data_IF_120941450443
#
_entry.id   IF_120941450443
#
_cell.length_a   1.000
_cell.length_b   1.000
_cell.length_c   1.000
_cell.angle_alpha   90.00
_cell.angle_beta   90.00
_cell.angle_gamma   90.00
#
_symmetry.space_group_name_H-M   'P 1'
#
loop_
_entity.id
_entity.type
_entity.pdbx_description
1 polymer ?
#
# COMPACT_ATOMS: atom_id res chain seq x y z
N UNK A 1 -3.83 50.48 75.97
CA UNK A 1 -4.62 50.53 74.71
C UNK A 1 -4.26 49.61 73.15
N UNK A 2 -4.60 48.50 73.14
CA UNK A 2 -4.81 47.51 72.35
C UNK A 2 -5.50 47.29 71.34
N UNK A 3 -4.92 47.81 70.24
CA UNK A 3 -5.96 47.55 69.01
C UNK A 3 -6.09 46.03 68.68
N UNK A 4 -7.09 46.04 68.62
CA UNK A 4 -7.31 44.40 67.97
C UNK A 4 -7.63 44.69 66.34
N UNK A 5 -6.57 43.98 65.50
CA UNK A 5 -7.09 43.93 63.99
C UNK A 5 -8.12 42.97 63.70
N UNK A 6 -8.90 42.66 63.69
CA UNK A 6 -9.90 41.86 63.15
C UNK A 6 -9.15 41.40 61.76
N UNK A 7 -8.82 40.40 61.18
CA UNK A 7 -8.37 39.42 59.94
C UNK A 7 -9.39 39.61 58.83
N UNK A 8 -9.55 39.99 57.76
CA UNK A 8 -10.58 40.18 56.82
C UNK A 8 -10.64 38.65 55.97
N UNK A 9 -12.12 38.88 55.72
CA UNK A 9 -12.58 37.55 55.64
C UNK A 9 -12.51 37.30 53.83
N UNK A 10 -11.22 36.82 53.61
CA UNK A 10 -11.39 36.54 52.40
C UNK A 10 -11.52 35.42 51.81
N UNK A 11 -12.41 35.00 52.71
CA UNK A 11 -12.62 32.94 52.56
C UNK A 11 -13.27 32.68 51.38
N UNK A 12 -14.05 33.59 50.36
CA UNK A 12 -14.80 33.20 48.92
C UNK A 12 -13.62 33.30 48.08
N UNK A 13 -12.84 34.70 47.66
CA UNK A 13 -11.93 34.68 46.80
C UNK A 13 -11.01 33.92 46.60
N UNK A 14 -10.43 33.47 47.43
CA UNK A 14 -9.25 32.48 47.47
C UNK A 14 -10.32 31.27 46.66
N UNK A 15 -11.24 30.31 46.82
CA UNK A 15 -11.45 29.61 46.71
C UNK A 15 -11.98 29.49 44.85
N UNK A 16 -13.04 30.60 44.72
CA UNK A 16 -13.50 30.98 43.05
C UNK A 16 -11.71 31.19 42.53
N UNK A 17 -10.63 31.85 42.88
CA UNK A 17 -9.36 31.82 41.74
C UNK A 17 -9.16 30.30 41.93
N UNK A 18 -8.99 29.61 43.15
CA UNK A 18 -8.64 28.02 43.04
C UNK A 18 -9.43 27.25 42.25
N UNK A 19 -10.79 27.67 42.08
CA UNK A 19 -11.58 26.82 40.96
C UNK A 19 -11.31 27.34 39.49
N UNK A 20 -10.91 28.71 38.95
CA UNK A 20 -10.52 28.88 38.19
C UNK A 20 -9.39 28.49 37.62
N UNK A 21 -8.44 28.75 38.35
CA UNK A 21 -7.14 27.91 38.02
C UNK A 21 -7.08 26.48 37.72
N UNK A 22 -7.80 26.06 38.44
CA UNK A 22 -8.31 24.80 37.94
C UNK A 22 -8.89 24.36 36.65
N UNK A 23 -9.78 24.96 36.60
CA UNK A 23 -10.44 25.06 35.32
C UNK A 23 -9.13 25.39 33.83
N UNK A 24 -8.80 26.25 34.01
CA UNK A 24 -7.65 26.56 33.11
C UNK A 24 -6.81 25.20 32.88
N UNK A 25 -6.19 25.16 34.18
CA UNK A 25 -5.21 23.80 33.74
C UNK A 25 -6.16 22.31 32.85
N UNK A 26 -7.09 22.63 33.86
CA UNK A 26 -7.94 21.16 33.05
C UNK A 26 -8.33 21.27 31.38
N UNK A 27 -8.27 22.24 30.84
CA UNK A 27 -8.24 22.63 29.73
C UNK A 27 -7.42 23.25 28.67
N UNK A 28 -6.46 23.20 29.37
CA UNK A 28 -4.96 23.35 28.68
C UNK A 28 -4.77 21.36 28.51
N UNK A 29 -4.68 21.09 29.67
CA UNK A 29 -4.34 19.30 29.71
C UNK A 29 -4.91 18.90 28.78
N UNK A 30 -6.45 18.94 28.25
CA UNK A 30 -7.59 18.10 27.40
C UNK A 30 -7.32 18.63 26.07
N UNK A 31 -6.76 20.11 25.68
CA UNK A 31 -6.37 20.76 24.75
C UNK A 31 -4.92 19.52 24.04
N UNK A 32 -4.19 19.50 24.82
CA UNK A 32 -3.01 18.68 24.41
C UNK A 32 -3.22 17.04 23.97
N UNK A 33 -4.21 16.60 24.56
CA UNK A 33 -4.78 15.02 24.51
C UNK A 33 -5.49 15.14 23.28
N UNK A 34 -6.23 15.91 22.55
CA UNK A 34 -7.01 15.79 21.62
C UNK A 34 -6.16 16.03 19.94
N UNK A 35 -4.92 16.83 20.25
CA UNK A 35 -3.60 17.02 19.02
C UNK A 35 -3.42 15.11 18.86
N UNK A 36 -3.03 14.65 20.11
CA UNK A 36 -2.34 13.27 20.07
C UNK A 36 -3.38 12.45 19.29
N UNK A 37 -4.37 12.62 19.64
CA UNK A 37 -5.40 11.60 19.25
C UNK A 37 -5.50 11.89 17.68
N UNK A 38 -5.68 13.07 17.00
CA UNK A 38 -5.49 12.71 15.43
C UNK A 38 -4.04 12.85 14.96
N UNK A 39 -3.36 12.52 15.54
CA UNK A 39 -2.05 12.56 15.01
C UNK A 39 -1.41 10.84 14.87
N UNK A 40 -2.03 10.07 16.02
CA UNK A 40 -2.18 9.14 16.05
C UNK A 40 -2.85 7.92 15.08
N UNK A 41 -4.67 8.51 14.83
CA UNK A 41 -5.28 8.04 13.87
C UNK A 41 -4.38 8.28 12.39
N UNK A 42 -4.03 9.45 11.97
CA UNK A 42 -3.33 9.65 10.43
C UNK A 42 -2.51 8.65 10.66
N UNK A 43 -1.39 8.72 11.89
CA UNK A 43 -0.08 7.67 11.97
C UNK A 43 -1.16 6.33 11.26
N UNK A 44 -2.05 5.98 12.06
CA UNK A 44 -2.24 4.61 12.01
C UNK A 44 -3.04 4.44 10.48
N UNK A 45 -3.95 5.18 10.33
CA UNK A 45 -4.25 5.13 8.75
C UNK A 45 -3.03 5.35 7.66
N UNK A 46 -2.35 5.57 7.74
CA UNK A 46 -0.71 5.89 7.43
C UNK A 46 -0.17 4.51 7.08
N UNK A 47 0.26 3.44 7.85
CA UNK A 47 0.42 2.66 8.51
C UNK A 47 -0.40 1.55 7.67
N UNK A 48 -1.02 1.74 7.58
CA UNK A 48 -1.92 0.51 7.21
C UNK A 48 -1.99 0.73 5.15
N UNK A 49 -1.96 2.04 5.08
CA UNK A 49 -1.90 1.89 3.40
C UNK A 49 -0.17 1.70 3.04
N UNK A 50 0.51 2.31 3.88
CA UNK A 50 1.98 1.84 3.35
C UNK A 50 2.47 0.19 3.29
N UNK A 51 1.15 -0.57 4.08
CA UNK A 51 1.51 -2.09 4.54
C UNK A 51 0.88 -2.44 3.01
N UNK A 52 -0.33 -1.89 2.84
CA UNK A 52 -1.27 -2.53 1.67
C UNK A 52 -0.34 -2.24 0.50
N UNK A 53 0.11 -0.79 -0.11
CA UNK A 53 0.97 -0.93 -1.07
C UNK A 53 2.73 -1.53 -1.17
N UNK A 54 3.27 -1.91 0.11
CA UNK A 54 4.37 -2.70 -0.10
C UNK A 54 4.02 -4.29 -0.22
N UNK A 55 2.79 -4.42 0.00
CA UNK A 55 2.35 -5.69 -0.33
C UNK A 55 2.20 -6.27 -1.44
N UNK A 56 1.57 -5.09 -2.33
CA UNK A 56 1.34 -5.11 -3.98
C UNK A 56 2.55 -4.76 -4.76
N UNK A 57 3.13 -4.10 -4.17
CA UNK A 57 4.75 -3.81 -4.62
C UNK A 57 5.48 -5.21 -4.51
N UNK A 58 5.32 -6.12 -3.06
CA UNK A 58 6.27 -7.34 -3.41
C UNK A 58 5.47 -8.40 -4.59
N UNK A 59 4.32 -8.09 -4.56
CA UNK A 59 3.85 -9.41 -5.40
C UNK A 59 3.90 -8.78 -7.01
N UNK A 60 4.42 -7.44 -7.36
CA UNK A 60 4.62 -7.30 -8.67
C UNK A 60 6.14 -7.82 -8.84
N UNK A 61 7.01 -7.21 -7.64
CA UNK A 61 8.11 -7.34 -8.00
C UNK A 61 8.69 -9.02 -8.32
N UNK A 62 7.71 -10.03 -7.07
CA UNK A 62 7.26 -11.15 -7.85
C UNK A 62 7.44 -11.45 -9.20
N UNK A 63 6.92 -10.81 -9.84
CA UNK A 63 5.81 -11.34 -11.06
C UNK A 63 7.02 -11.09 -12.31
N UNK A 64 7.90 -9.92 -12.09
CA UNK A 64 8.68 -9.44 -12.72
C UNK A 64 10.03 -10.11 -12.67
N UNK A 65 10.59 -10.70 -11.23
CA UNK A 65 11.48 -11.41 -11.32
C UNK A 65 11.35 -12.68 -12.11
N UNK A 66 9.78 -13.55 -11.96
CA UNK A 66 9.43 -14.48 -13.11
C UNK A 66 9.47 -14.11 -14.49
N UNK A 67 9.40 -12.49 -14.65
CA UNK A 67 9.86 -12.51 -16.19
C UNK A 67 11.05 -11.86 -16.74
N UNK A 68 12.05 -11.96 -15.77
CA UNK A 68 13.53 -12.02 -15.73
C UNK A 68 13.96 -13.48 -15.91
N UNK A 69 13.93 -13.85 -15.04
CA UNK A 69 14.50 -15.23 -15.13
C UNK A 69 14.12 -16.52 -16.15
N UNK A 70 15.69 -16.82 -17.01
CA UNK A 70 15.65 -17.74 -17.90
C UNK A 70 15.42 -19.07 -17.40
N UNK A 71 15.01 -19.26 -16.20
CA UNK A 71 14.99 -20.55 -15.53
C UNK A 71 13.72 -21.12 -15.45
N UNK A 72 12.80 -21.81 -15.92
CA UNK A 72 12.04 -22.04 -15.28
C UNK A 72 11.46 -22.36 -14.19
N UNK A 73 10.19 -21.95 -13.71
CA UNK A 73 10.43 -21.91 -12.05
C UNK A 73 10.07 -23.36 -12.22
N UNK A 74 10.18 -23.60 -10.64
CA UNK A 74 10.27 -25.08 -10.40
C UNK A 74 9.20 -26.01 -10.81
N UNK A 75 9.47 -27.06 -11.59
CA UNK A 75 8.70 -28.18 -12.62
C UNK A 75 7.12 -28.35 -11.18
N UNK A 76 5.94 -27.53 -11.68
CA UNK A 76 4.55 -27.67 -11.32
C UNK A 76 4.25 -26.40 -11.40
N UNK A 77 4.80 -24.93 -11.14
CA UNK A 77 4.16 -23.65 -10.44
C UNK A 77 4.49 -23.18 -12.08
N UNK A 78 3.03 -22.80 -12.46
CA UNK A 78 2.78 -22.36 -13.95
C UNK A 78 3.44 -20.54 -14.26
N UNK A 79 4.34 -20.90 -14.91
CA UNK A 79 4.41 -19.78 -15.21
C UNK A 79 3.53 -18.52 -16.10
N UNK A 80 3.45 -17.38 -15.12
CA UNK A 80 1.94 -16.54 -15.33
C UNK A 80 1.95 -15.80 -16.57
N UNK A 81 3.19 -15.97 -16.94
CA UNK A 81 3.88 -14.83 -18.30
C UNK A 81 3.13 -15.51 -19.34
N UNK A 82 4.02 -16.97 -19.47
CA UNK A 82 3.48 -18.04 -20.64
C UNK A 82 1.77 -18.29 -20.67
N UNK A 83 1.18 -18.13 -19.28
CA UNK A 83 -0.25 -18.86 -19.46
C UNK A 83 -0.96 -17.43 -19.52
N UNK A 84 -0.49 -16.29 -19.73
CA UNK A 84 -1.12 -14.80 -19.77
C UNK A 84 -1.22 -14.76 -21.36
N UNK A 85 -0.09 -15.57 -22.45
CA UNK A 85 0.08 -15.28 -23.55
C UNK A 85 -0.29 -16.43 -24.28
N UNK A 86 -0.25 -17.44 -23.66
CA UNK A 86 -1.41 -18.43 -24.21
C UNK A 86 -3.03 -18.26 -24.16
N UNK A 87 -3.72 -17.42 -22.86
CA UNK A 87 -4.90 -17.33 -22.99
C UNK A 87 -5.44 -16.23 -23.64
N UNK A 88 -4.28 -15.37 -24.13
CA UNK A 88 -4.65 -14.24 -25.16
C UNK A 88 -5.02 -14.36 -26.57
N UNK A 89 -4.05 -15.70 -27.08
CA UNK A 89 -4.27 -16.09 -28.04
C UNK A 89 -5.73 -16.82 -28.38
N UNK A 90 -6.28 -17.28 -27.11
CA UNK A 90 -7.75 -17.69 -27.48
C UNK A 90 -8.36 -16.77 -27.14
N UNK A 91 -8.14 -15.74 -27.28
CA UNK A 91 -8.95 -14.33 -27.70
C UNK A 91 -9.95 -13.81 -26.25
N UNK A 92 -9.95 -14.63 -24.87
CA UNK A 92 -10.28 -13.90 -24.04
C UNK A 92 -9.92 -13.44 -23.68
N UNK A 93 -10.61 -12.28 -22.63
CA UNK A 93 -10.08 -11.02 -22.23
C UNK A 93 -9.47 -11.81 -20.49
N UNK A 94 -8.29 -12.06 -20.71
CA UNK A 94 -7.04 -11.63 -20.07
C UNK A 94 -7.62 -11.59 -18.34
N UNK A 95 -6.97 -12.87 -17.55
CA UNK A 95 -6.43 -12.51 -16.22
C UNK A 95 -5.87 -13.80 -15.52
N UNK A 96 -4.71 -13.98 -15.59
CA UNK A 96 -4.30 -15.33 -14.89
C UNK A 96 -4.08 -14.54 -13.10
N UNK A 97 -4.57 -14.87 -12.57
CA UNK A 97 -4.96 -14.48 -10.94
C UNK A 97 -3.81 -15.40 -10.20
N UNK A 98 -2.48 -14.69 -9.81
CA UNK A 98 -1.91 -15.16 -9.07
C UNK A 98 -2.03 -14.49 -7.89
N UNK A 99 -2.75 -15.24 -6.80
CA UNK A 99 -2.82 -14.97 -5.22
C UNK A 99 -1.94 -15.52 -4.77
N UNK A 100 -1.01 -14.37 -3.99
CA UNK A 100 0.18 -14.64 -3.05
C UNK A 100 -0.57 -14.77 -1.77
N UNK A 101 -0.63 -16.40 -1.13
CA UNK A 101 -0.83 -16.33 0.00
C UNK A 101 0.01 -14.80 1.43
N UNK A 102 -0.90 -13.87 1.50
CA UNK A 102 -1.59 -13.56 2.92
C UNK A 102 0.01 -13.24 3.27
N UNK A 103 0.05 -11.53 3.02
CA UNK A 103 1.35 -10.69 3.98
C UNK A 103 1.08 -10.56 5.26
N UNK A 104 1.93 -10.08 6.11
CA UNK A 104 1.92 -10.34 7.95
C UNK A 104 1.07 -9.74 8.10
N UNK A 105 -0.09 -10.38 9.07
CA UNK A 105 -1.62 -9.75 9.33
C UNK A 105 -2.77 -9.05 8.90
N UNK A 106 -3.49 -9.71 8.06
CA UNK A 106 -4.77 -9.39 7.46
C UNK A 106 -4.74 -8.45 6.37
N UNK A 107 -3.19 -8.57 5.35
CA UNK A 107 -3.56 -8.12 4.34
C UNK A 107 -3.54 -8.76 3.16
N UNK A 108 -4.88 -8.80 1.69
CA UNK A 108 -4.81 -9.58 1.16
C UNK A 108 -4.41 -9.08 -0.15
N UNK A 109 -3.78 -9.29 -1.24
CA UNK A 109 -2.96 -8.90 -2.18
C UNK A 109 -3.11 -10.14 -3.29
N UNK A 110 -3.90 -9.16 -4.66
CA UNK A 110 -4.02 -10.46 -6.03
C UNK A 110 -2.75 -9.83 -7.09
N UNK A 111 -2.85 -10.67 -7.74
CA UNK A 111 -2.27 -9.76 -9.26
C UNK A 111 -2.81 -10.31 -10.80
N UNK A 112 -3.06 -9.69 -11.00
CA UNK A 112 -3.26 -9.74 -12.75
C UNK A 112 -2.36 -9.71 -13.42
N UNK A 113 -2.18 -10.37 -14.73
CA UNK A 113 -1.23 -10.13 -15.69
C UNK A 113 -1.64 -10.42 -17.17
N UNK A 114 -1.92 -9.06 -17.92
CA UNK A 114 -2.30 -8.84 -19.00
C UNK A 114 -1.24 -9.11 -20.25
N UNK A 115 -1.36 -9.74 -21.55
CA UNK A 115 -0.60 -9.54 -22.73
C UNK A 115 -1.16 -8.67 -23.66
N UNK A 116 -0.49 -7.46 -23.65
CA UNK A 116 -0.98 -6.30 -24.65
C UNK A 116 -0.46 -6.48 -25.71
N UNK A 117 0.47 -7.42 -26.04
CA UNK A 117 0.87 -7.34 -27.74
C UNK A 117 2.68 -7.55 -27.81
N UNK A 118 2.39 -8.09 -28.94
CA UNK A 118 4.55 -8.30 -29.76
C UNK A 118 4.99 -6.96 -30.06
N UNK A 119 6.13 -6.53 -29.96
CA UNK A 119 6.28 -5.56 -30.69
C UNK A 119 7.79 -5.88 -31.00
N UNK A 120 8.75 -4.86 -31.93
CA UNK A 120 9.90 -4.34 -32.47
C UNK A 120 10.75 -4.52 -30.49
N UNK A 121 11.57 -5.39 -30.45
CA UNK A 121 12.70 -5.00 -29.09
C UNK A 121 13.42 -3.75 -29.27
N UNK A 122 13.51 -2.94 -28.02
CA UNK A 122 14.09 -2.02 -27.99
C UNK A 122 15.85 -2.26 -28.26
N UNK A 123 16.28 -1.26 -29.42
CA UNK A 123 17.57 -1.60 -30.30
C UNK A 123 17.71 -2.29 -31.08
N UNK A 124 16.29 -3.22 -31.62
CA UNK A 124 16.21 -4.06 -32.84
C UNK A 124 15.40 -3.22 -33.81
N UNK A 125 15.54 -1.93 -34.75
CA UNK A 125 14.60 -1.09 -35.26
C UNK A 125 14.26 -1.55 -36.69
N UNK A 126 14.68 -3.09 -37.16
CA UNK A 126 15.45 -3.28 -38.58
C UNK A 126 14.67 -4.90 -38.58
N UNK A 127 14.33 -5.64 -37.49
CA UNK A 127 13.66 -7.02 -37.66
C UNK A 127 14.85 -7.99 -37.08
N UNK A 128 15.49 -8.22 -36.32
CA UNK A 128 16.36 -8.98 -36.07
C UNK A 128 15.43 -10.21 -35.56
N UNK A 129 15.94 -11.03 -35.04
CA UNK A 129 16.25 -12.84 -34.38
C UNK A 129 15.27 -12.59 -32.68
N UNK A 130 14.83 -11.41 -32.40
CA UNK A 130 14.12 -10.53 -30.51
C UNK A 130 12.85 -9.47 -31.41
N UNK A 131 12.14 -10.41 -30.60
CA UNK A 131 10.78 -9.30 -30.17
C UNK A 131 10.49 -9.29 -28.80
N UNK A 132 10.06 -8.01 -28.69
CA UNK A 132 9.71 -7.28 -27.30
C UNK A 132 7.82 -8.17 -26.74
N UNK A 133 7.72 -9.02 -26.18
CA UNK A 133 6.94 -9.26 -25.61
C UNK A 133 6.06 -8.17 -24.30
N UNK A 134 4.77 -6.86 -24.77
CA UNK A 134 4.70 -6.41 -23.64
C UNK A 134 3.68 -6.66 -23.13
N UNK A 135 3.59 -6.90 -21.17
CA UNK A 135 2.48 -6.93 -20.49
C UNK A 135 2.44 -6.23 -19.24
N UNK A 136 0.98 -5.81 -19.22
CA UNK A 136 0.64 -5.05 -18.15
C UNK A 136 0.12 -6.26 -16.81
N UNK A 137 1.02 -5.59 -15.94
CA UNK A 137 1.12 -6.17 -14.23
C UNK A 137 -0.46 -5.20 -13.94
N UNK A 138 -1.57 -5.87 -13.09
CA UNK A 138 -2.51 -5.18 -12.51
C UNK A 138 -2.78 -5.93 -10.93
N UNK A 139 -2.35 -5.15 -10.03
CA UNK A 139 -2.03 -5.39 -8.61
C UNK A 139 -3.16 -5.33 -7.78
N UNK A 140 -3.72 -5.64 -6.83
CA UNK A 140 -4.78 -5.42 -5.95
C UNK A 140 -4.33 -5.62 -4.80
N UNK A 141 -4.40 -5.27 -3.48
CA UNK A 141 -4.11 -4.96 -2.03
C UNK A 141 -5.05 -4.40 -1.40
N UNK A 142 -5.97 -5.13 -0.74
CA UNK A 142 -6.69 -5.12 0.34
C UNK A 142 -6.52 -5.21 1.82
N UNK A 143 -6.78 -4.79 2.53
CA UNK A 143 -6.88 -4.56 4.51
C UNK A 143 -8.23 -4.62 4.66
N UNK A 144 -9.00 -5.25 5.03
CA UNK A 144 -9.78 -5.50 5.32
C UNK A 144 -10.40 -5.11 6.52
N UNK A 145 -9.26 -5.19 7.43
CA UNK A 145 -9.59 -4.41 8.89
C UNK A 145 -9.82 -2.81 8.52
N UNK A 146 -8.76 -2.37 8.27
CA UNK A 146 -8.57 -0.92 7.69
C UNK A 146 -9.37 -0.48 6.50
N UNK A 147 -10.16 -1.21 6.17
CA UNK A 147 -11.31 -0.70 4.85
C UNK A 147 -10.04 0.67 3.31
N UNK A 148 -9.02 -0.40 3.75
CA UNK A 148 -7.85 -0.06 2.44
C UNK A 148 -7.56 -0.62 1.59
N UNK A 149 -7.86 -0.04 0.62
CA UNK A 149 -7.37 -0.81 -0.78
C UNK A 149 -6.59 -0.10 -1.42
N UNK A 150 -4.98 -0.72 -2.34
CA UNK A 150 -4.27 -0.33 -3.25
C UNK A 150 -4.85 -0.63 -4.76
N UNK A 151 -4.47 -0.19 -5.78
CA UNK A 151 -4.39 -0.75 -6.91
C UNK A 151 -2.83 -0.27 -7.36
N UNK A 152 -2.46 -0.96 -7.72
CA UNK A 152 -0.56 -0.39 -8.52
C UNK A 152 -0.88 -1.10 -10.05
N UNK A 153 -0.33 -0.64 -10.89
CA UNK A 153 -0.44 -0.86 -12.00
C UNK A 153 1.00 -0.56 -12.78
N UNK A 154 2.06 -1.89 -13.29
CA UNK A 154 3.24 -1.59 -13.92
C UNK A 154 2.97 -2.40 -15.32
N UNK A 155 3.70 -2.21 -16.11
CA UNK A 155 3.96 -2.33 -17.88
C UNK A 155 5.51 -2.73 -17.06
N UNK A 156 5.36 -4.17 -18.57
CA UNK A 156 6.59 -4.80 -18.55
C UNK A 156 6.83 -5.43 -19.75
N UNK A 157 8.56 -5.12 -20.05
CA UNK A 157 8.70 -5.81 -21.58
C UNK A 157 9.72 -7.12 -21.62
N UNK A 158 9.14 -7.81 -21.59
CA UNK A 158 10.07 -8.64 -22.02
C UNK A 158 10.87 -9.43 -23.15
N UNK A 159 12.54 -9.26 -23.20
CA UNK A 159 12.90 -9.49 -24.66
C UNK A 159 12.89 -11.15 -24.74
N UNK A 160 12.18 -11.66 -26.12
CA UNK A 160 12.73 -13.06 -26.48
C UNK A 160 12.60 -13.64 -27.60
N UNK A 161 13.36 -14.56 -28.28
CA UNK A 161 13.17 -15.00 -29.06
C UNK A 161 12.33 -14.64 -30.43
N UNK A 162 12.43 -14.00 -31.11
CA UNK A 162 11.60 -13.79 -32.25
C UNK A 162 11.26 -15.46 -32.67
N UNK A 163 9.50 -15.38 -32.81
CA UNK A 163 9.10 -16.56 -34.05
C UNK A 163 9.60 -16.07 -35.40
N UNK A 164 10.10 -17.37 -35.67
CA UNK A 164 10.75 -17.46 -36.83
C UNK A 164 9.21 -17.82 -37.85
N UNK A 165 9.26 -17.07 -38.94
CA UNK A 165 8.01 -16.80 -40.01
C UNK A 165 8.93 -17.96 -40.97
#
# INVERSE_FOLDING_TARGET
>A
MTIVRLPGRQHGAALIVGLLLLIVVTLVAISGIKSTSIQTAISTNMQERMLTYQTAESLIRQIVNEANDPAPPAAGTPHILNDAIQKSLLAVPETVPRTIGQAPTGVNADATVAFLGDGKALGYSIGGNATGFVYLVDSISNMPAANTQTNNQQGLMRIGPAASN
#
